data_IF_233400407181
#
_entry.id   IF_233400407181
#
_cell.length_a   1.000
_cell.length_b   1.000
_cell.length_c   1.000
_cell.angle_alpha   90.00
_cell.angle_beta   90.00
_cell.angle_gamma   90.00
#
_symmetry.space_group_name_H-M   'P 1'
#
loop_
_entity.id
_entity.type
_entity.pdbx_description
1 polymer ?
#
# COMPACT_ATOMS: atom_id res chain seq x y z
N UNK A 1 -4.97 -24.82 9.88
CA UNK A 1 -4.14 -23.90 8.89
C UNK A 1 -4.30 -22.87 9.09
N UNK A 2 -3.12 -21.94 9.73
CA UNK A 2 -2.55 -20.87 10.43
C UNK A 2 -2.53 -20.02 9.58
N UNK A 3 -3.34 -19.35 8.48
CA UNK A 3 -3.30 -18.32 7.31
C UNK A 3 -2.60 -16.73 7.98
N UNK A 4 -0.89 -17.56 8.09
CA UNK A 4 0.05 -16.50 7.71
C UNK A 4 -1.10 -14.97 7.39
N UNK A 5 -1.09 -13.88 8.15
CA UNK A 5 -1.63 -12.43 7.73
C UNK A 5 -0.26 -11.96 6.89
N UNK A 6 -0.64 -11.79 5.96
CA UNK A 6 0.31 -11.15 4.92
C UNK A 6 0.56 -9.89 5.53
N UNK A 7 1.64 -9.56 5.74
CA UNK A 7 2.27 -7.85 6.24
C UNK A 7 2.08 -7.41 5.05
N UNK A 8 2.30 -5.88 5.14
CA UNK A 8 2.08 -4.96 3.95
C UNK A 8 3.40 -4.83 3.71
N UNK A 9 4.40 -4.88 2.48
CA UNK A 9 5.33 -4.84 1.92
C UNK A 9 5.76 -3.16 1.68
N UNK A 10 4.78 -2.53 1.98
CA UNK A 10 5.21 -1.07 2.24
C UNK A 10 3.99 -0.20 2.65
N UNK A 11 4.05 0.75 3.42
CA UNK A 11 3.07 1.54 3.84
C UNK A 11 3.33 3.14 3.64
N UNK A 12 2.76 3.86 2.60
CA UNK A 12 2.45 5.16 2.59
C UNK A 12 1.63 6.19 3.63
N UNK A 13 2.51 6.77 3.98
CA UNK A 13 2.08 7.42 5.12
C UNK A 13 1.39 8.93 4.89
N UNK A 14 0.04 9.66 5.29
CA UNK A 14 0.01 10.94 4.89
C UNK A 14 -0.95 11.95 5.86
N UNK A 15 0.17 11.98 7.20
CA UNK A 15 -0.76 12.46 8.26
C UNK A 15 -1.39 11.38 8.77
N UNK A 16 -2.74 11.85 8.57
CA UNK A 16 -3.31 10.37 9.42
C UNK A 16 -4.07 9.41 8.57
N UNK A 17 -3.76 9.78 6.96
CA UNK A 17 -3.89 8.46 6.06
C UNK A 17 -2.88 7.63 6.02
N UNK A 18 -3.17 6.28 5.95
CA UNK A 18 -2.19 5.11 5.65
C UNK A 18 -2.52 4.57 4.89
N UNK A 19 -1.72 4.07 3.46
CA UNK A 19 -1.96 3.25 2.46
C UNK A 19 -0.89 2.08 2.62
N UNK A 20 -1.22 1.20 3.24
CA UNK A 20 -0.38 -0.30 2.98
C UNK A 20 -0.52 -0.93 1.74
N UNK A 21 0.41 -1.51 1.11
CA UNK A 21 0.40 -2.13 -0.10
C UNK A 21 0.73 -3.96 0.48
N UNK A 22 0.08 -4.40 0.02
CA UNK A 22 -0.13 -5.85 -0.15
C UNK A 22 1.19 -6.76 -1.26
N UNK A 23 1.63 -7.02 -1.31
CA UNK A 23 2.35 -8.13 -2.60
C UNK A 23 1.31 -9.26 -2.81
N UNK A 24 1.42 -9.97 -3.66
CA UNK A 24 0.20 -11.33 -3.97
C UNK A 24 1.05 -11.62 -5.10
N UNK A 25 1.36 -13.34 -5.12
CA UNK A 25 2.04 -13.78 -6.30
C UNK A 25 1.09 -14.31 -6.78
N UNK A 26 1.30 -14.59 -8.21
CA UNK A 26 0.52 -15.74 -8.90
C UNK A 26 1.28 -17.59 -9.11
N UNK A 27 0.76 -18.17 -9.52
CA UNK A 27 1.20 -19.51 -10.05
C UNK A 27 2.45 -19.36 -10.89
N UNK A 28 2.45 -18.21 -11.92
CA UNK A 28 3.37 -18.00 -12.88
C UNK A 28 4.45 -17.49 -12.80
N UNK A 29 4.39 -16.86 -11.30
CA UNK A 29 5.64 -16.22 -10.87
C UNK A 29 5.31 -14.33 -10.75
N UNK A 30 4.98 -14.37 -11.48
CA UNK A 30 4.28 -12.81 -11.14
C UNK A 30 3.22 -12.15 -10.11
N UNK A 31 3.68 -10.70 -10.05
CA UNK A 31 3.46 -10.35 -8.66
C UNK A 31 2.61 -9.32 -8.89
N UNK A 32 1.15 -8.84 -8.38
CA UNK A 32 0.33 -8.33 -8.10
C UNK A 32 0.44 -7.86 -7.22
N UNK A 33 -0.52 -6.35 -7.10
CA UNK A 33 -0.30 -5.33 -5.50
C UNK A 33 -1.75 -5.12 -5.44
N UNK A 34 -2.09 -5.01 -3.83
CA UNK A 34 -3.04 -4.53 -3.41
C UNK A 34 -3.05 -3.53 -2.57
N UNK A 35 -3.77 -2.31 -2.98
CA UNK A 35 -3.56 -0.98 -1.79
C UNK A 35 -5.00 -0.91 -0.93
N UNK A 36 -4.78 -0.59 0.37
CA UNK A 36 -6.10 -0.57 0.66
C UNK A 36 -6.25 0.46 1.85
N UNK A 37 -6.79 1.94 1.63
CA UNK A 37 -6.70 2.86 2.33
C UNK A 37 -7.46 3.15 3.77
N UNK A 38 -7.08 3.87 5.03
CA UNK A 38 -7.29 3.93 6.21
C UNK A 38 -7.10 5.08 6.41
N UNK A 39 -7.96 5.81 7.82
CA UNK A 39 -8.02 7.01 8.20
C UNK A 39 -7.55 6.60 9.79
N UNK A 40 -6.21 7.09 10.00
CA UNK A 40 -6.17 6.85 11.84
C UNK A 40 -7.05 8.24 12.93
N UNK A 41 -7.74 8.15 13.71
CA UNK A 41 -7.95 9.16 14.77
C UNK A 41 -8.23 8.55 15.92
N UNK A 42 -8.00 9.18 16.57
CA UNK A 42 -8.33 8.58 18.27
C UNK A 42 -9.60 9.37 18.88
N UNK A 43 -9.97 7.91 19.72
CA UNK A 43 -11.30 7.96 20.28
C UNK A 43 -11.20 6.88 21.63
N UNK A 44 -11.80 7.65 22.50
CA UNK A 44 -11.98 7.19 24.05
C UNK A 44 -10.29 7.43 24.65
N UNK A 45 -8.97 7.90 24.00
CA UNK A 45 -7.95 7.26 24.29
C UNK A 45 -7.25 6.35 23.53
N UNK A 46 -7.85 5.91 22.63
CA UNK A 46 -7.35 4.72 21.81
C UNK A 46 -7.26 5.26 20.01
N UNK A 47 -6.45 4.83 19.26
CA UNK A 47 -6.15 4.70 18.10
C UNK A 47 -7.19 3.54 17.22
N UNK A 48 -7.75 4.30 16.38
CA UNK A 48 -8.52 3.88 15.92
C UNK A 48 -8.78 4.02 14.02
N UNK A 49 -8.98 3.01 13.45
CA UNK A 49 -8.99 3.08 11.73
C UNK A 49 -10.76 3.60 10.96
N UNK A 50 -10.71 3.79 10.15
CA UNK A 50 -11.90 4.18 9.43
C UNK A 50 -11.65 4.27 8.13
N UNK A 51 -12.64 3.94 6.83
CA UNK A 51 -12.79 3.73 5.52
C UNK A 51 -13.85 5.30 5.47
N UNK A 52 -14.16 6.11 6.31
CA UNK A 52 -14.78 7.35 5.98
C UNK A 52 -13.53 8.46 5.91
N UNK A 53 -13.82 9.57 4.76
CA UNK A 53 -12.95 10.16 4.75
C UNK A 53 -13.71 11.54 4.72
N UNK A 54 -13.18 12.63 5.29
CA UNK A 54 -13.89 14.00 5.25
C UNK A 54 -13.09 14.80 4.22
N UNK A 55 -13.47 15.72 3.66
CA UNK A 55 -13.08 17.11 3.32
C UNK A 55 -11.45 17.34 3.34
N UNK A 56 -11.08 17.36 4.60
CA UNK A 56 -9.70 17.91 4.89
C UNK A 56 -8.53 16.51 5.03
N UNK A 57 -9.35 14.99 4.96
CA UNK A 57 -8.58 14.00 4.07
C UNK A 57 -8.15 13.61 2.93
N UNK A 58 -9.48 14.26 1.77
CA UNK A 58 -8.94 14.10 0.58
C UNK A 58 -7.94 14.65 -0.21
N UNK A 59 -6.87 15.85 -0.15
CA UNK A 59 -5.49 15.94 -0.32
C UNK A 59 -4.68 14.83 -0.28
N UNK A 60 -4.45 14.44 1.19
CA UNK A 60 -3.64 14.04 1.68
C UNK A 60 -3.84 12.07 1.10
N UNK A 61 -5.11 12.08 0.59
CA UNK A 61 -5.64 10.80 0.45
C UNK A 61 -4.84 10.72 -0.90
N UNK A 62 -5.29 11.87 -2.35
CA UNK A 62 -5.00 11.71 -3.46
C UNK A 62 -3.43 11.58 -3.82
N UNK A 63 -2.75 12.34 -2.90
CA UNK A 63 -1.37 12.18 -2.77
C UNK A 63 -0.50 10.89 -2.35
N UNK A 64 -1.28 10.51 -1.29
CA UNK A 64 -0.85 9.01 -0.68
C UNK A 64 -1.17 7.83 -1.92
N UNK A 65 -2.25 7.76 -2.69
CA UNK A 65 -2.87 7.03 -3.77
C UNK A 65 -1.64 7.44 -4.62
N UNK A 66 -1.30 9.09 -5.15
CA UNK A 66 -0.55 8.90 -6.16
C UNK A 66 1.13 8.33 -6.21
N UNK A 67 1.58 8.36 -5.07
CA UNK A 67 2.52 7.84 -4.24
C UNK A 67 2.31 6.04 -4.37
N UNK A 68 1.55 5.47 -3.76
CA UNK A 68 1.54 3.73 -3.79
C UNK A 68 1.75 3.91 -5.16
N UNK A 69 1.03 4.18 -6.34
CA UNK A 69 0.68 4.05 -7.86
C UNK A 69 2.47 4.43 -8.42
N UNK A 70 3.07 5.27 -7.91
CA UNK A 70 4.69 5.92 -8.39
C UNK A 70 5.34 4.37 -8.01
N UNK A 71 5.34 4.04 -6.60
CA UNK A 71 5.78 2.91 -6.05
C UNK A 71 5.55 1.57 -6.60
N UNK A 72 4.62 1.57 -6.84
CA UNK A 72 4.14 -0.06 -7.52
C UNK A 72 4.90 0.09 -8.60
N UNK A 73 4.99 0.94 -9.30
CA UNK A 73 5.28 1.15 -10.66
C UNK A 73 6.80 1.01 -10.85
N UNK A 74 7.18 1.25 -9.92
CA UNK A 74 9.17 1.20 -9.46
C UNK A 74 9.22 -0.25 -9.19
N UNK A 75 8.48 -1.22 -8.67
CA UNK A 75 8.58 -2.00 -8.17
C UNK A 75 8.85 -3.39 -9.42
N UNK A 76 7.68 -3.03 -10.52
CA UNK A 76 7.47 -3.83 -11.45
C UNK A 76 8.59 -3.37 -12.50
N UNK A 77 9.13 -2.08 -12.73
CA UNK A 77 10.32 -1.87 -13.30
C UNK A 77 11.66 -2.35 -12.99
N UNK A 78 11.59 -2.28 -11.73
CA UNK A 78 12.96 -3.15 -11.26
C UNK A 78 12.69 -4.82 -11.62
N UNK A 79 11.79 -5.20 -11.10
CA UNK A 79 11.23 -6.77 -11.63
C UNK A 79 12.19 -6.95 -12.95
N UNK A 80 12.07 -5.86 -14.25
CA UNK A 80 11.87 -5.92 -15.68
C UNK A 80 13.34 -5.61 -15.38
N UNK A 81 14.05 -4.98 -14.69
CA UNK A 81 15.88 -4.95 -15.42
C UNK A 81 16.64 -5.39 -14.59
N UNK A 82 16.25 -6.45 -13.91
CA UNK A 82 16.71 -7.57 -12.98
C UNK A 82 16.68 -9.05 -14.59
N UNK A 83 15.58 -8.69 -15.16
CA UNK A 83 16.00 -10.05 -16.18
C UNK A 83 16.48 -9.98 -17.17
N UNK A 84 17.13 -8.54 -17.33
CA UNK A 84 17.70 -8.45 -18.61
C UNK A 84 19.17 -8.12 -18.44
N UNK A 85 19.62 -8.53 -16.78
CA UNK A 85 20.75 -8.28 -16.84
C UNK A 85 21.17 -9.05 -16.93
N UNK A 86 20.92 -10.52 -16.95
CA UNK A 86 21.69 -11.97 -17.03
C UNK A 86 21.15 -13.11 -18.36
N UNK A 87 21.33 -12.16 -19.68
CA UNK A 87 21.28 -12.45 -20.94
C UNK A 87 22.34 -11.96 -21.56
#
# INVERSE_FOLDING_TARGET
MERKDKEPIHTVERGRIQLPIWENQREDGSAWFNVTVKRLFKSGGEWQESQTFGREDLLALSEGVTEAYRWIWEQRNTARKSTKRTA
#
